data_IF_737894622187
#
_entry.id   IF_737894622187
#
_cell.length_a   1.000
_cell.length_b   1.000
_cell.length_c   1.000
_cell.angle_alpha   90.00
_cell.angle_beta   90.00
_cell.angle_gamma   90.00
#
_symmetry.space_group_name_H-M   'P 1'
#
loop_
_entity.id
_entity.type
_entity.pdbx_description
1 polymer ?
#
# COMPACT_ATOMS: atom_id res chain seq x y z
N UNK A 1 34.33 20.44 -34.24
CA UNK A 1 33.55 20.89 -33.54
C UNK A 1 32.17 19.72 -33.59
N UNK A 2 31.49 19.75 -34.82
CA UNK A 2 30.50 18.88 -34.71
C UNK A 2 30.24 17.33 -34.02
N UNK A 3 31.30 16.81 -34.25
CA UNK A 3 31.69 15.90 -33.44
C UNK A 3 31.66 15.70 -31.84
N UNK A 4 32.31 16.32 -31.35
CA UNK A 4 32.12 17.11 -29.85
C UNK A 4 31.08 17.02 -29.24
N UNK A 5 30.04 18.09 -30.04
CA UNK A 5 28.58 18.28 -29.45
C UNK A 5 27.67 17.01 -29.30
N UNK A 6 28.09 16.11 -30.69
CA UNK A 6 27.21 14.98 -30.78
C UNK A 6 27.61 14.22 -29.67
N UNK A 7 29.15 13.78 -29.07
CA UNK A 7 29.56 13.02 -28.33
C UNK A 7 29.04 13.69 -26.84
N UNK A 8 29.40 14.94 -26.59
CA UNK A 8 28.67 15.29 -25.09
C UNK A 8 27.06 14.84 -25.24
N UNK A 9 26.39 15.15 -26.51
CA UNK A 9 24.97 14.79 -26.34
C UNK A 9 24.54 13.18 -25.83
N UNK A 10 25.46 12.86 -26.63
CA UNK A 10 25.01 10.95 -26.67
C UNK A 10 25.28 10.72 -25.03
N UNK A 11 26.70 11.36 -24.57
CA UNK A 11 27.17 11.13 -23.07
C UNK A 11 25.91 11.61 -21.67
N UNK A 12 25.45 12.96 -22.52
CA UNK A 12 24.47 13.08 -21.75
C UNK A 12 23.44 12.70 -21.56
N UNK A 13 22.82 12.02 -22.67
CA UNK A 13 21.34 10.92 -22.40
C UNK A 13 21.49 10.25 -22.01
N UNK A 14 22.55 9.25 -22.32
CA UNK A 14 23.43 7.83 -21.35
C UNK A 14 23.22 8.19 -19.85
N UNK A 15 23.95 9.27 -19.30
CA UNK A 15 23.83 10.09 -18.14
C UNK A 15 22.67 9.83 -17.17
N UNK A 16 21.30 10.47 -18.04
CA UNK A 16 20.05 10.84 -18.28
C UNK A 16 19.34 9.41 -17.82
N UNK A 17 19.73 8.43 -18.40
CA UNK A 17 18.98 7.25 -18.72
C UNK A 17 19.29 6.54 -17.37
N UNK A 18 20.42 6.32 -16.83
CA UNK A 18 21.16 6.45 -15.67
C UNK A 18 20.26 6.52 -14.64
N UNK A 19 20.55 8.63 -14.69
CA UNK A 19 20.10 8.72 -13.31
C UNK A 19 17.79 8.12 -13.24
N UNK A 20 17.93 8.36 -14.16
CA UNK A 20 16.12 8.01 -14.63
C UNK A 20 16.27 6.59 -13.55
N UNK A 21 17.04 5.57 -14.29
CA UNK A 21 16.62 3.66 -13.81
C UNK A 21 16.83 3.86 -12.11
N UNK A 22 18.51 5.05 -11.70
CA UNK A 22 18.09 4.90 -10.21
C UNK A 22 16.95 5.69 -9.72
N UNK A 23 16.19 6.42 -9.86
CA UNK A 23 14.93 7.47 -9.68
C UNK A 23 14.11 6.28 -9.40
N UNK A 24 13.63 5.24 -10.98
CA UNK A 24 12.49 4.41 -10.59
C UNK A 24 12.99 3.58 -9.23
N UNK A 25 14.30 2.51 -9.23
CA UNK A 25 14.72 1.76 -8.34
C UNK A 25 14.57 2.42 -6.70
N UNK A 26 15.10 3.71 -6.31
CA UNK A 26 15.32 3.99 -5.51
C UNK A 26 14.10 4.82 -4.63
N UNK A 27 13.74 5.56 -5.51
CA UNK A 27 12.22 6.50 -5.11
C UNK A 27 10.93 5.64 -5.68
N UNK A 28 10.88 5.16 -6.67
CA UNK A 28 9.40 4.57 -7.55
C UNK A 28 8.79 3.57 -7.02
N UNK A 29 9.56 2.59 -6.70
CA UNK A 29 10.11 0.96 -6.18
C UNK A 29 9.67 0.83 -4.96
N UNK A 30 10.21 1.79 -4.01
CA UNK A 30 9.28 1.81 -2.56
C UNK A 30 8.37 2.32 -2.59
N UNK A 31 8.04 3.17 -3.06
CA UNK A 31 6.82 4.17 -3.03
C UNK A 31 5.29 3.14 -3.69
N UNK A 32 5.85 2.48 -4.69
CA UNK A 32 4.79 1.28 -4.79
C UNK A 32 4.49 0.39 -3.88
N UNK A 33 5.73 -0.27 -2.87
CA UNK A 33 5.28 -1.19 -2.16
C UNK A 33 4.73 -0.90 -0.72
N UNK A 34 3.55 -0.14 -0.91
CA UNK A 34 2.84 0.60 -0.01
C UNK A 34 1.79 1.43 -0.14
N UNK A 35 0.80 0.87 0.87
CA UNK A 35 -0.89 1.03 0.65
C UNK A 35 -0.36 2.80 -0.36
N UNK A 36 -1.28 2.65 -1.71
CA UNK A 36 -1.29 4.48 -2.16
C UNK A 36 -2.63 5.05 -1.53
N UNK A 37 -2.49 6.55 -1.79
CA UNK A 37 -3.41 7.59 -1.45
C UNK A 37 -4.44 7.01 -1.80
N UNK A 38 -4.68 7.09 -3.00
CA UNK A 38 -5.52 6.77 -3.93
C UNK A 38 -6.20 5.74 -4.63
N UNK A 39 -6.00 4.79 -4.04
CA UNK A 39 -6.95 3.39 -4.31
C UNK A 39 -8.34 3.78 -4.59
N UNK A 40 -8.56 2.71 -5.67
CA UNK A 40 -9.98 2.64 -5.80
C UNK A 40 -10.94 2.08 -4.64
N UNK A 41 -12.03 2.46 -4.65
CA UNK A 41 -12.79 1.53 -3.85
C UNK A 41 -12.93 -0.21 -4.18
N UNK A 42 -13.20 -0.83 -3.44
CA UNK A 42 -12.82 -2.30 -3.42
C UNK A 42 -14.26 -3.04 -2.63
N UNK A 43 -15.08 -3.55 -3.74
CA UNK A 43 -16.27 -4.87 -2.88
C UNK A 43 -15.89 -6.06 -2.88
N UNK A 44 -16.03 -7.14 -1.96
CA UNK A 44 -15.69 -8.22 -2.00
C UNK A 44 -17.10 -9.20 -1.30
N UNK A 45 -17.69 -10.03 -1.98
CA UNK A 45 -18.52 -10.88 -1.75
C UNK A 45 -18.17 -12.31 -1.11
N UNK A 46 -19.63 -12.46 0.21
CA UNK A 46 -18.91 -13.89 0.59
C UNK A 46 -20.48 -14.51 0.75
N UNK A 47 -20.59 -15.94 0.45
CA UNK A 47 -21.92 -16.37 0.54
C UNK A 47 -21.90 -17.69 1.68
N UNK A 48 -22.87 -17.36 2.80
CA UNK A 48 -23.21 -18.99 3.56
C UNK A 48 -24.08 -19.45 3.18
N UNK A 49 -24.18 -21.08 2.90
CA UNK A 49 -25.36 -21.52 2.55
C UNK A 49 -25.98 -22.05 3.73
N UNK A 50 -27.53 -22.13 3.69
CA UNK A 50 -28.16 -23.26 5.15
C UNK A 50 -27.98 -22.42 6.08
N UNK A 51 -27.39 -21.16 6.40
CA UNK A 51 -27.03 -20.75 7.55
C UNK A 51 -27.86 -20.66 8.36
N UNK A 52 -27.25 -20.87 9.47
CA UNK A 52 -28.65 -20.12 10.47
C UNK A 52 -27.80 -18.85 11.54
N UNK A 53 -29.29 -18.22 12.10
CA UNK A 53 -28.89 -16.45 12.17
C UNK A 53 -30.07 -15.62 13.02
N UNK A 54 -29.64 -15.47 14.10
CA UNK A 54 -30.46 -14.40 14.89
C UNK A 54 -31.14 -13.40 13.75
N UNK A 55 -32.35 -13.36 13.60
CA UNK A 55 -32.90 -11.90 12.86
C UNK A 55 -33.78 -10.97 13.79
N UNK A 56 -33.35 -9.67 13.70
CA UNK A 56 -34.93 -8.88 14.14
C UNK A 56 -35.36 -8.15 13.46
N UNK A 57 -37.03 -8.35 13.48
CA UNK A 57 -37.61 -7.64 12.04
C UNK A 57 -38.65 -7.05 13.23
N UNK A 58 -38.79 -5.57 12.77
CA UNK A 58 -39.78 -5.05 13.84
C UNK A 58 -40.09 -5.05 15.27
N UNK A 59 -38.36 -5.70 16.24
CA UNK A 59 -38.35 -5.52 16.99
C UNK A 59 -38.83 -6.68 17.26
N UNK A 60 -39.54 -8.13 16.87
CA UNK A 60 -39.57 -9.17 17.06
C UNK A 60 -38.00 -9.95 17.05
N UNK A 61 -37.80 -10.84 17.73
CA UNK A 61 -36.42 -12.02 17.56
C UNK A 61 -36.73 -13.56 16.78
N UNK A 62 -36.28 -13.62 16.05
CA UNK A 62 -36.53 -15.03 15.80
C UNK A 62 -34.89 -15.42 15.47
N UNK A 63 -34.69 -16.83 15.37
CA UNK A 63 -33.97 -18.11 14.87
C UNK A 63 -34.33 -18.67 13.52
N UNK A 64 -33.82 -17.77 12.32
CA UNK A 64 -33.89 -18.42 10.90
C UNK A 64 -32.64 -19.54 10.47
N UNK A 65 -33.43 -19.91 9.37
CA UNK A 65 -32.20 -20.92 8.56
C UNK A 65 -32.46 -20.53 6.92
N UNK A 66 -31.35 -19.73 6.44
CA UNK A 66 -31.39 -19.60 4.96
C UNK A 66 -30.27 -19.40 4.64
N UNK A 67 -29.88 -19.09 3.46
CA UNK A 67 -28.48 -18.49 2.62
C UNK A 67 -28.19 -16.99 2.66
N UNK A 68 -27.19 -17.25 3.22
CA UNK A 68 -26.25 -15.34 3.34
C UNK A 68 -25.84 -14.95 2.65
N UNK A 69 -26.18 -13.95 2.10
CA UNK A 69 -24.64 -12.97 1.38
C UNK A 69 -23.76 -11.76 1.98
N UNK A 70 -23.16 -11.91 2.34
CA UNK A 70 -22.52 -10.86 3.10
C UNK A 70 -21.41 -9.72 2.02
N UNK A 71 -21.67 -8.90 1.74
CA UNK A 71 -20.98 -7.69 0.65
C UNK A 71 -19.98 -6.85 2.02
N UNK A 72 -18.75 -6.89 1.60
CA UNK A 72 -18.01 -5.87 2.42
C UNK A 72 -17.25 -4.82 1.39
N UNK A 73 -17.80 -3.49 1.56
CA UNK A 73 -16.92 -2.63 0.78
C UNK A 73 -15.59 -1.78 1.77
N UNK A 74 -14.66 -1.46 1.24
CA UNK A 74 -13.49 -0.73 1.45
C UNK A 74 -13.21 0.34 0.73
N UNK A 75 -13.57 1.64 1.58
CA UNK A 75 -13.10 2.94 0.64
C UNK A 75 -11.87 3.51 1.09
N UNK A 76 -11.24 4.09 0.46
CA UNK A 76 -10.11 4.81 1.25
C UNK A 76 -10.63 6.37 1.46
N UNK A 77 -10.32 7.24 2.21
CA UNK A 77 -10.98 8.56 2.31
C UNK A 77 -9.87 9.42 2.30
N UNK A 78 -9.42 9.89 1.05
CA UNK A 78 -8.46 10.29 1.20
C UNK A 78 -8.27 11.87 1.76
N UNK A 79 -9.92 12.71 2.17
CA UNK A 79 -10.01 13.94 2.70
C UNK A 79 -9.48 13.79 3.99
N UNK A 80 -9.70 12.41 4.68
CA UNK A 80 -9.43 12.54 6.16
C UNK A 80 -8.37 12.05 6.19
N UNK A 81 -7.42 11.60 5.42
CA UNK A 81 -5.96 10.81 5.25
C UNK A 81 -4.99 12.28 5.09
N UNK A 82 -5.14 13.13 4.35
CA UNK A 82 -4.95 13.98 3.96
C UNK A 82 -5.05 15.38 5.39
N UNK A 83 -6.00 14.89 6.39
CA UNK A 83 -5.60 15.86 7.62
C UNK A 83 -5.16 15.16 8.76
N UNK A 84 -4.56 13.76 8.07
CA UNK A 84 -3.69 12.98 9.78
C UNK A 84 -2.49 14.24 9.46
N UNK A 85 -1.75 13.93 10.88
CA UNK A 85 -0.76 15.10 11.65
C UNK A 85 -0.04 13.95 12.50
N UNK A 86 1.05 14.74 12.68
CA UNK A 86 1.75 13.97 13.85
C UNK A 86 2.40 12.84 13.06
N UNK A 87 2.79 11.46 14.16
CA UNK A 87 3.31 10.20 13.90
C UNK A 87 2.21 9.50 12.55
N UNK A 88 1.28 10.10 11.96
CA UNK A 88 -0.06 9.29 11.81
C UNK A 88 0.77 10.23 9.51
N UNK A 89 1.09 11.03 9.75
CA UNK A 89 1.42 12.11 8.60
C UNK A 89 2.23 11.17 7.61
N UNK A 90 2.01 11.17 6.20
CA UNK A 90 3.18 10.36 5.57
C UNK A 90 2.63 8.71 5.58
N UNK A 91 2.52 8.60 6.92
CA UNK A 91 2.91 7.10 7.22
C UNK A 91 1.60 6.19 7.43
N UNK A 92 0.48 6.97 7.08
CA UNK A 92 -0.93 6.13 7.36
C UNK A 92 -2.18 6.48 6.44
N UNK A 93 -2.92 5.77 6.29
CA UNK A 93 -3.99 5.97 5.42
C UNK A 93 -5.39 5.64 6.00
N UNK A 94 -6.62 6.35 5.49
CA UNK A 94 -7.61 6.23 6.83
C UNK A 94 -9.00 5.64 5.40
N UNK A 95 -9.02 4.43 5.91
CA UNK A 95 -10.40 3.34 5.00
C UNK A 95 -11.64 3.86 5.91
N UNK A 96 -12.86 3.92 5.18
CA UNK A 96 -13.94 3.50 5.73
C UNK A 96 -14.34 2.10 5.04
N UNK A 97 -14.86 1.47 5.97
CA UNK A 97 -15.62 0.04 5.56
C UNK A 97 -16.70 -0.12 6.29
N UNK A 98 -17.82 -0.97 5.20
CA UNK A 98 -19.13 -1.41 5.70
C UNK A 98 -19.12 -2.55 5.00
N UNK A 99 -20.18 -3.54 5.78
CA UNK A 99 -20.63 -4.37 5.44
C UNK A 99 -21.85 -4.91 5.30
N UNK A 100 -22.89 -5.16 4.77
CA UNK A 100 -23.89 -5.61 5.03
C UNK A 100 -24.24 -7.51 4.69
N UNK A 101 -25.06 -7.98 6.02
CA UNK A 101 -25.74 -9.54 5.87
C UNK A 101 -26.61 -9.36 5.24
N UNK A 102 -27.32 -10.06 4.01
CA UNK A 102 -28.60 -10.17 3.71
C UNK A 102 -28.84 -11.50 3.10
N UNK A 103 -30.36 -11.86 3.71
CA UNK A 103 -30.92 -12.94 3.16
C UNK A 103 -30.60 -13.30 1.65
N UNK A 104 -29.98 -14.03 0.66
CA UNK A 104 -30.15 -14.18 -0.43
C UNK A 104 -31.95 -14.14 -1.15
N UNK A 105 -32.56 -14.83 -0.53
CA UNK A 105 -34.32 -15.48 -1.30
C UNK A 105 -34.71 -14.09 -0.59
N UNK A 106 -35.06 -12.93 0.11
CA UNK A 106 -35.88 -11.91 0.36
C UNK A 106 -34.88 -10.93 0.22
N UNK A 107 -33.75 -10.49 0.32
CA UNK A 107 -33.14 -9.81 0.20
C UNK A 107 -32.71 -8.90 1.66
N UNK A 108 -33.50 -9.66 2.58
CA UNK A 108 -33.94 -8.56 4.00
C UNK A 108 -32.76 -8.63 4.82
N UNK A 109 -32.08 -7.95 5.45
CA UNK A 109 -31.04 -7.31 6.40
C UNK A 109 -30.79 -7.97 7.26
N UNK A 110 -30.00 -8.51 7.85
CA UNK A 110 -29.83 -9.04 8.92
C UNK A 110 -28.40 -8.71 9.53
N UNK A 111 -27.65 -7.65 9.14
CA UNK A 111 -26.51 -7.51 10.16
C UNK A 111 -25.87 -6.15 8.76
N UNK A 112 -25.61 -5.42 9.95
CA UNK A 112 -24.30 -3.96 9.10
C UNK A 112 -23.75 -3.79 10.29
N UNK A 113 -22.51 -3.50 9.46
CA UNK A 113 -21.52 -2.55 10.40
C UNK A 113 -20.83 -1.45 9.58
N UNK A 114 -20.22 -0.64 10.58
CA UNK A 114 -19.35 0.38 9.53
C UNK A 114 -18.36 0.48 10.19
N UNK A 115 -17.28 1.33 9.85
CA UNK A 115 -16.05 1.65 10.60
C UNK A 115 -15.41 2.21 9.78
N UNK A 116 -13.85 3.55 10.27
CA UNK A 116 -13.04 4.02 9.86
C UNK A 116 -11.92 3.79 10.85
N UNK A 117 -10.48 3.14 10.40
CA UNK A 117 -9.63 3.36 10.69
C UNK A 117 -8.57 3.73 9.93
N UNK A 118 -7.56 3.60 10.85
CA UNK A 118 -6.17 4.13 10.07
C UNK A 118 -5.29 3.21 9.94
N UNK A 119 -4.08 2.88 8.55
CA UNK A 119 -3.77 1.41 8.44
C UNK A 119 -2.29 2.34 8.16
N UNK A 120 -1.13 1.51 8.50
CA UNK A 120 0.44 1.69 8.26
C UNK A 120 0.39 1.57 7.03
N UNK A 121 1.07 2.39 6.00
CA UNK A 121 0.83 1.90 4.74
C UNK A 121 2.04 0.89 3.74
N UNK A 122 3.04 0.48 4.85
CA UNK A 122 4.53 -0.25 4.74
C UNK A 122 3.62 -2.05 5.37
N UNK A 123 3.73 -1.72 6.71
CA UNK A 123 3.09 -3.35 7.29
C UNK A 123 1.31 -3.34 6.70
N UNK A 124 0.87 -2.87 6.65
CA UNK A 124 -0.99 -2.53 6.58
C UNK A 124 -1.47 -3.14 7.88
N UNK A 125 -0.94 -3.08 9.24
CA UNK A 125 -1.88 -3.33 10.17
C UNK A 125 -2.35 -1.65 10.59
N UNK A 126 -3.41 -1.63 11.46
CA UNK A 126 -3.80 -1.04 12.18
C UNK A 126 -3.27 -0.16 12.69
N UNK A 127 -3.31 0.88 13.09
CA UNK A 127 -2.57 2.07 13.80
C UNK A 127 -3.71 2.63 14.64
N UNK A 128 -3.14 3.06 16.19
CA UNK A 128 -4.01 3.87 16.75
C UNK A 128 -4.10 5.41 15.97
N UNK A 129 -5.78 5.58 15.92
CA UNK A 129 -6.05 6.49 15.50
C UNK A 129 -7.21 7.60 16.02
N UNK A 130 -7.36 8.82 16.79
CA UNK A 130 -8.53 9.30 17.35
C UNK A 130 -9.99 9.60 16.55
N UNK A 131 -10.00 9.41 15.43
CA UNK A 131 -10.74 9.32 14.58
C UNK A 131 -11.14 8.08 14.11
N UNK A 132 -11.20 7.03 14.52
CA UNK A 132 -11.75 5.46 14.39
C UNK A 132 -12.61 5.41 15.06
N UNK A 133 -13.73 4.81 14.64
CA UNK A 133 -14.90 4.01 15.61
C UNK A 133 -15.54 2.44 14.63
N UNK A 134 -16.14 1.84 15.48
CA UNK A 134 -16.96 0.80 14.55
C UNK A 134 -18.67 0.78 15.28
N UNK A 135 -19.46 1.08 14.17
CA UNK A 135 -20.73 0.96 13.99
C UNK A 135 -21.15 -0.53 13.90
N UNK A 136 -21.20 -1.48 14.72
CA UNK A 136 -22.44 -2.58 14.96
C UNK A 136 -23.72 -2.53 15.84
N UNK A 137 -23.72 -1.15 16.55
CA UNK A 137 -24.71 -1.44 17.42
C UNK A 137 -26.22 -0.33 16.54
N UNK A 138 -26.15 0.43 14.98
CA UNK A 138 -26.52 1.34 14.91
C UNK A 138 -26.22 3.06 14.84
N UNK A 139 -25.22 2.83 15.83
CA UNK A 139 -24.25 4.16 16.96
C UNK A 139 -22.71 3.47 16.78
N UNK A 140 -22.06 5.06 16.11
CA UNK A 140 -20.72 5.15 16.54
C UNK A 140 -19.95 4.89 17.60
N UNK A 141 -19.31 3.93 17.78
CA UNK A 141 -18.53 3.73 19.07
C UNK A 141 -16.93 3.81 18.44
N UNK A 142 -16.13 4.43 20.08
CA UNK A 142 -15.09 4.58 20.13
C UNK A 142 -14.15 3.12 19.62
N UNK A 143 -13.70 2.54 18.64
CA UNK A 143 -12.89 1.01 18.45
C UNK A 143 -11.21 1.57 18.89
N UNK A 144 -10.46 0.66 19.47
CA UNK A 144 -8.94 0.32 18.95
C UNK A 144 -9.18 -0.73 18.23
N UNK A 145 -8.09 -0.35 16.78
CA UNK A 145 -7.80 -1.63 15.70
C UNK A 145 -6.52 -1.43 15.91
N UNK A 146 -5.92 -2.79 16.00
CA UNK A 146 -4.30 -3.21 15.73
C UNK A 146 -4.35 -4.73 15.20
N UNK A 147 -3.33 -5.09 14.55
CA UNK A 147 -3.16 -6.26 13.79
C UNK A 147 -3.28 -5.88 12.33
N UNK A 148 -3.67 -6.63 11.40
CA UNK A 148 -3.73 -6.77 10.11
C UNK A 148 -5.32 -7.39 10.17
N UNK A 149 -5.97 -6.44 8.66
CA UNK A 149 -7.07 -6.21 8.53
C UNK A 149 -7.94 -6.72 7.61
N UNK A 150 -7.18 -5.73 6.31
CA UNK A 150 -7.80 -5.79 5.13
C UNK A 150 -6.30 -6.09 4.39
N UNK A 151 -5.30 -5.98 4.28
CA UNK A 151 -4.10 -5.86 4.21
C UNK A 151 -3.06 -6.54 4.67
N UNK A 152 -2.01 -7.24 4.28
CA UNK A 152 -0.99 -7.81 4.42
C UNK A 152 0.31 -6.78 4.22
N UNK A 153 1.50 -7.11 4.83
CA UNK A 153 3.06 -6.36 4.38
C UNK A 153 2.59 -6.91 2.88
N UNK A 154 3.60 -5.91 2.07
CA UNK A 154 4.16 -6.43 0.67
C UNK A 154 5.09 -7.48 0.93
N UNK A 155 5.45 -8.50 0.43
CA UNK A 155 6.39 -9.53 0.52
C UNK A 155 5.95 -9.89 1.92
N UNK A 156 4.69 -10.56 1.62
CA UNK A 156 4.38 -11.13 3.26
C UNK A 156 4.98 -12.80 3.31
N UNK A 157 5.73 -12.51 4.68
CA UNK A 157 6.09 -13.81 5.39
C UNK A 157 5.51 -14.83 5.62
N UNK A 158 6.27 -16.04 5.86
CA UNK A 158 5.66 -17.45 6.38
C UNK A 158 5.68 -17.70 7.64
N UNK A 159 5.17 -16.49 8.49
CA UNK A 159 4.89 -16.31 10.08
C UNK A 159 3.38 -16.27 10.79
N UNK A 160 3.69 -16.42 11.85
CA UNK A 160 2.14 -16.14 12.36
C UNK A 160 1.71 -14.33 12.40
N UNK A 161 0.68 -14.27 12.13
CA UNK A 161 0.40 -12.73 11.99
C UNK A 161 -0.83 -12.43 12.99
N UNK A 162 -0.91 -11.59 13.20
CA UNK A 162 -2.00 -11.15 14.34
C UNK A 162 -3.13 -10.41 13.51
N UNK A 163 -4.19 -11.29 13.43
CA UNK A 163 -5.13 -10.44 12.45
C UNK A 163 -6.51 -10.08 13.93
N UNK A 164 -6.77 -9.11 13.53
CA UNK A 164 -7.77 -8.23 14.34
C UNK A 164 -9.15 -9.17 14.23
N UNK A 165 -10.06 -9.50 15.21
CA UNK A 165 -11.14 -10.17 15.12
C UNK A 165 -12.15 -8.75 16.01
N UNK A 166 -13.13 -8.83 14.59
CA UNK A 166 -14.30 -7.57 15.30
C UNK A 166 -15.01 -7.77 15.82
N UNK A 167 -15.50 -9.08 16.08
CA UNK A 167 -16.37 -9.26 17.52
C UNK A 167 -15.91 -9.41 18.81
N UNK A 168 -14.53 -10.07 18.92
CA UNK A 168 -13.79 -9.61 19.75
C UNK A 168 -13.32 -8.22 20.46
N UNK A 169 -13.12 -7.64 19.16
CA UNK A 169 -12.53 -6.34 19.00
C UNK A 169 -11.10 -6.73 19.65
N UNK A 170 -10.60 -7.12 19.18
CA UNK A 170 -9.23 -7.76 19.73
C UNK A 170 -8.23 -8.69 18.61
N UNK A 171 -6.81 -8.67 18.51
CA UNK A 171 -5.93 -9.58 17.94
C UNK A 171 -5.83 -11.27 18.55
N UNK A 172 -6.42 -12.31 17.64
CA UNK A 172 -5.87 -13.44 17.47
C UNK A 172 -4.95 -13.93 16.39
N UNK A 173 -3.65 -14.73 16.60
CA UNK A 173 -2.61 -15.26 15.98
C UNK A 173 -3.40 -15.68 14.68
N UNK A 174 -3.06 -15.78 13.98
CA UNK A 174 -3.10 -16.60 12.27
C UNK A 174 -1.80 -17.27 11.92
N UNK A 175 -2.10 -18.72 12.19
CA UNK A 175 -0.88 -19.24 11.71
C UNK A 175 -0.58 -19.68 10.18
N UNK A 176 0.17 -19.62 9.38
CA UNK A 176 0.94 -20.08 8.01
C UNK A 176 0.80 -21.41 8.12
N UNK A 177 -0.05 -22.26 7.31
CA UNK A 177 -0.54 -23.56 7.34
C UNK A 177 -0.20 -24.14 5.96
N UNK A 178 0.52 -23.42 5.35
CA UNK A 178 0.93 -23.85 4.25
C UNK A 178 0.57 -22.99 2.87
N UNK A 179 0.99 -23.57 1.41
CA UNK A 179 0.84 -22.71 0.07
C UNK A 179 -0.22 -23.60 -0.60
N UNK A 180 -1.26 -22.50 -1.33
CA UNK A 180 -2.35 -23.37 -2.21
C UNK A 180 -2.48 -22.31 -3.58
N UNK A 181 -2.56 -23.05 -4.16
CA UNK A 181 -2.65 -22.55 -5.59
C UNK A 181 -4.19 -21.86 -5.96
N UNK A 182 -3.87 -20.44 -6.31
CA UNK A 182 -5.29 -19.75 -6.40
C UNK A 182 -5.52 -18.81 -7.76
N UNK A 183 -6.43 -19.64 -8.99
CA UNK A 183 -6.25 -19.15 -10.27
C UNK A 183 -4.53 -19.07 -10.59
N UNK A 184 -3.54 -19.52 -10.84
CA UNK A 184 -2.58 -19.12 -11.44
C UNK A 184 -1.63 -18.30 -9.71
N UNK A 185 -1.82 -18.28 -9.04
CA UNK A 185 -1.24 -17.39 -7.58
C UNK A 185 -0.78 -18.43 -6.52
N UNK A 186 0.21 -19.13 -6.67
CA UNK A 186 1.24 -19.43 -5.23
C UNK A 186 0.50 -18.93 -4.60
N UNK A 187 -0.72 -19.09 -3.59
CA UNK A 187 -0.86 -17.82 -2.47
C UNK A 187 -0.32 -18.64 -1.09
N UNK A 188 -0.42 -17.83 -0.08
CA UNK A 188 -0.16 -18.16 1.57
C UNK A 188 -1.71 -18.37 2.09
N UNK A 189 -1.64 -19.80 2.87
CA UNK A 189 -2.99 -19.55 3.70
C UNK A 189 -2.59 -19.79 5.35
N UNK A 190 -3.46 -18.86 5.37
CA UNK A 190 -3.34 -18.31 7.06
C UNK A 190 -4.16 -18.75 7.97
N UNK A 191 -4.51 -19.47 8.92
CA UNK A 191 -5.74 -19.78 9.52
C UNK A 191 -5.74 -19.37 11.21
N UNK A 192 -6.65 -18.41 11.30
CA UNK A 192 -7.01 -18.02 12.75
C UNK A 192 -8.10 -18.77 13.47
N UNK A 193 -7.56 -19.55 14.53
CA UNK A 193 -8.67 -20.39 15.41
C UNK A 193 -9.51 -19.52 16.40
N UNK A 194 -10.29 -19.48 17.08
CA UNK A 194 -11.35 -18.99 17.78
C UNK A 194 -12.13 -19.52 18.44
N UNK A 195 -12.22 -20.21 19.64
CA UNK A 195 -13.42 -21.39 20.19
C UNK A 195 -13.77 -20.82 21.51
N UNK A 196 -14.62 -20.27 21.55
CA UNK A 196 -15.80 -20.31 22.86
C UNK A 196 -15.49 -19.11 23.31
N UNK A 197 -14.88 -18.25 23.09
CA UNK A 197 -14.36 -16.95 23.64
C UNK A 197 -15.82 -16.17 24.09
N UNK A 198 -16.12 -15.69 25.44
CA UNK A 198 -16.98 -15.45 25.72
C UNK A 198 -16.84 -13.27 24.91
N UNK A 199 -17.64 -13.29 24.31
CA UNK A 199 -18.27 -11.94 23.71
C UNK A 199 -18.54 -10.65 24.85
N UNK A 200 -17.58 -9.64 24.68
CA UNK A 200 -18.10 -8.41 25.79
C UNK A 200 -19.56 -7.87 24.97
N UNK A 201 -21.03 -8.35 25.29
CA UNK A 201 -22.09 -7.46 24.71
C UNK A 201 -22.51 -6.79 26.24
N UNK A 202 -23.15 -5.50 25.63
CA UNK A 202 -23.67 -4.71 26.38
C UNK A 202 -24.69 -5.29 27.15
N UNK A 203 -25.05 -5.20 28.63
CA UNK A 203 -26.02 -5.91 29.60
C UNK A 203 -27.65 -6.18 29.42
N UNK A 204 -28.10 -4.80 28.39
CA UNK A 204 -29.00 -4.82 28.14
C UNK A 204 -29.46 -5.63 26.79
N UNK A 205 -28.25 -6.08 25.82
CA UNK A 205 -28.50 -7.08 24.63
C UNK A 205 -28.60 -8.38 25.17
N UNK A 206 -27.51 -8.55 26.25
CA UNK A 206 -27.73 -9.94 26.40
C UNK A 206 -29.19 -10.32 27.45
N UNK A 207 -29.34 -9.89 28.16
CA UNK A 207 -31.21 -9.59 28.57
C UNK A 207 -32.18 -9.74 27.79
N UNK A 208 -32.24 -9.16 26.43
CA UNK A 208 -32.76 -8.94 25.23
C UNK A 208 -32.63 -10.45 24.52
N UNK A 209 -31.43 -11.19 24.03
CA UNK A 209 -31.39 -12.15 23.74
C UNK A 209 -32.15 -13.28 24.96
N UNK A 210 -32.05 -13.52 26.16
CA UNK A 210 -32.38 -13.97 27.26
C UNK A 210 -33.79 -14.14 26.78
N UNK A 211 -34.49 -13.00 26.95
CA UNK A 211 -35.28 -12.73 27.32
C UNK A 211 -37.01 -13.54 25.76
N UNK A 212 -35.69 -13.05 24.97
CA UNK A 212 -36.57 -13.68 23.82
C UNK A 212 -36.25 -15.51 23.40
N UNK A 213 -35.07 -16.18 23.83
CA UNK A 213 -34.57 -17.26 23.52
C UNK A 213 -34.30 -17.69 24.64
N UNK A 214 -34.45 -17.85 25.79
CA UNK A 214 -34.04 -18.62 26.92
C UNK A 214 -35.82 -18.03 28.17
N UNK A 215 -36.40 -17.92 27.66
CA UNK A 215 -37.62 -17.72 29.04
C UNK A 215 -37.28 -18.13 30.08
N UNK A 216 -37.20 -17.54 31.54
CA UNK A 216 -36.73 -17.92 32.79
C UNK A 216 -35.35 -17.79 33.02
N UNK A 217 -34.33 -17.61 32.26
CA UNK A 217 -33.24 -17.28 32.54
C UNK A 217 -33.10 -15.58 33.03
N UNK A 218 -31.84 -15.59 34.22
CA UNK A 218 -31.73 -13.78 34.66
C UNK A 218 -30.42 -13.53 34.15
N UNK A 219 -29.32 -14.41 33.93
CA UNK A 219 -28.13 -14.18 33.60
C UNK A 219 -27.49 -15.09 32.13
N UNK A 220 -26.32 -15.20 31.68
CA UNK A 220 -25.96 -15.51 30.28
C UNK A 220 -25.29 -15.08 29.67
N UNK A 221 -24.25 -15.51 28.50
CA UNK A 221 -23.32 -15.10 28.08
C UNK A 221 -23.26 -15.14 26.63
N UNK A 222 -22.64 -14.75 25.43
CA UNK A 222 -22.38 -15.01 24.64
C UNK A 222 -21.28 -15.75 24.05
N UNK A 223 -21.00 -16.86 23.38
CA UNK A 223 -19.96 -17.32 23.20
C UNK A 223 -19.35 -17.42 21.58
N UNK A 224 -18.27 -17.03 21.14
CA UNK A 224 -17.74 -16.67 20.02
C UNK A 224 -16.91 -17.56 19.84
N UNK A 225 -17.30 -18.41 18.06
CA UNK A 225 -16.02 -19.43 17.63
C UNK A 225 -15.99 -18.86 15.93
N UNK A 226 -14.89 -18.68 15.66
CA UNK A 226 -14.67 -18.50 14.36
C UNK A 226 -12.84 -19.53 13.99
N UNK A 227 -13.35 -20.00 12.84
CA UNK A 227 -12.21 -20.53 12.06
C UNK A 227 -11.84 -19.80 10.84
N UNK A 228 -11.34 -18.71 10.90
CA UNK A 228 -10.99 -17.84 9.55
C UNK A 228 -9.38 -17.98 9.23
N UNK A 229 -9.86 -18.76 7.55
CA UNK A 229 -8.63 -19.12 6.27
C UNK A 229 -8.56 -17.36 5.61
N UNK A 230 -7.12 -17.05 5.35
CA UNK A 230 -6.85 -16.11 4.54
C UNK A 230 -5.94 -16.96 3.39
N UNK A 231 -6.47 -16.57 2.26
CA UNK A 231 -5.68 -17.12 1.20
C UNK A 231 -4.66 -15.33 0.66
N UNK A 232 -3.40 -15.27 1.10
CA UNK A 232 -2.82 -13.98 0.78
C UNK A 232 -1.62 -14.10 -0.28
N UNK A 233 -1.83 -13.39 -1.57
CA UNK A 233 -0.64 -13.36 -2.62
C UNK A 233 0.81 -12.69 -1.89
N UNK A 234 1.61 -13.62 -1.60
CA UNK A 234 2.81 -12.89 -1.01
C UNK A 234 3.82 -12.10 -1.25
N UNK A 235 3.79 -11.76 -2.65
CA UNK A 235 4.03 -10.78 -3.13
C UNK A 235 3.63 -9.27 -2.38
N UNK A 236 1.96 -9.07 -3.19
CA UNK A 236 1.74 -7.97 -2.80
C UNK A 236 0.86 -7.97 -1.61
N UNK A 237 1.30 -8.76 -0.52
CA UNK A 237 0.28 -9.04 0.14
C UNK A 237 -1.27 -8.79 0.44
N UNK A 238 -2.29 -8.86 -0.82
CA UNK A 238 -3.10 -9.00 -0.94
C UNK A 238 -3.67 -9.72 -0.39
N UNK A 239 -5.49 -9.82 0.31
CA UNK A 239 -6.24 -11.35 -0.06
C UNK A 239 -6.86 -11.60 -1.14
N UNK A 240 -6.56 -12.84 -1.25
CA UNK A 240 -7.33 -13.25 -2.57
C UNK A 240 -8.72 -14.43 -2.09
N UNK A 241 -8.86 -15.07 -0.83
CA UNK A 241 -9.58 -15.50 -1.03
C UNK A 241 -9.92 -15.69 0.65
N UNK A 242 -10.97 -15.81 1.32
CA UNK A 242 -11.06 -15.66 2.82
C UNK A 242 -12.44 -16.92 2.97
N UNK A 243 -12.17 -17.32 3.57
CA UNK A 243 -13.80 -18.13 4.52
C UNK A 243 -13.54 -17.98 5.81
N UNK A 244 -14.67 -17.86 6.43
CA UNK A 244 -14.85 -17.64 7.60
C UNK A 244 -15.79 -19.51 8.11
N UNK A 245 -15.52 -19.79 9.23
CA UNK A 245 -17.04 -21.04 9.66
C UNK A 245 -17.07 -20.10 11.36
N UNK A 246 -17.96 -19.35 11.69
CA UNK A 246 -18.59 -18.17 12.24
C UNK A 246 -19.84 -19.08 13.16
N UNK A 247 -19.65 -19.32 14.44
CA UNK A 247 -20.77 -19.70 15.31
C UNK A 247 -20.84 -18.84 16.86
N UNK A 248 -22.07 -17.98 16.93
CA UNK A 248 -22.25 -17.40 17.88
C UNK A 248 -23.42 -18.16 18.76
N UNK A 249 -23.38 -18.29 19.98
CA UNK A 249 -24.24 -18.83 21.03
C UNK A 249 -24.35 -18.28 22.11
N UNK A 250 -26.02 -18.25 22.84
CA UNK A 250 -26.02 -17.78 23.22
C UNK A 250 -26.24 -18.88 24.54
N UNK A 251 -25.61 -18.68 26.00
CA UNK A 251 -25.54 -20.05 27.13
C UNK A 251 -26.01 -19.10 28.15
N UNK A 252 -27.72 -19.33 28.54
CA UNK A 252 -28.00 -18.57 29.57
C UNK A 252 -27.59 -19.74 30.67
N UNK A 253 -27.66 -18.63 32.18
CA UNK A 253 -27.69 -19.70 33.71
C UNK A 253 -28.42 -21.09 33.51
N UNK A 254 -29.75 -20.66 32.55
CA UNK A 254 -30.99 -22.30 32.61
C UNK A 254 -31.53 -22.13 31.53
N UNK A 255 -31.77 -23.30 31.23
CA UNK A 255 -32.31 -23.66 29.85
C UNK A 255 -31.02 -23.93 29.10
N UNK A 256 -31.78 -24.18 27.79
CA UNK A 256 -30.83 -25.00 26.56
C UNK A 256 -30.33 -23.87 26.08
N UNK A 257 -28.79 -24.13 25.89
CA UNK A 257 -27.86 -23.23 24.71
C UNK A 257 -28.69 -22.52 23.10
N UNK A 258 -28.81 -21.64 22.58
CA UNK A 258 -29.38 -21.09 21.84
C UNK A 258 -28.55 -20.63 20.41
N UNK A 259 -28.07 -21.03 19.26
CA UNK A 259 -27.47 -21.13 18.15
C UNK A 259 -27.44 -19.61 17.36
N UNK A 260 -26.96 -18.37 18.29
CA UNK A 260 -27.26 -17.03 17.18
C UNK A 260 -26.83 -16.96 16.07
N UNK A 261 -25.92 -17.74 15.34
CA UNK A 261 -24.82 -17.19 14.57
C UNK A 261 -24.49 -19.10 13.96
N UNK A 262 -24.71 -19.57 13.10
CA UNK A 262 -23.74 -20.50 12.71
C UNK A 262 -23.89 -20.66 10.89
N UNK A 263 -22.55 -20.38 10.60
CA UNK A 263 -22.49 -19.53 9.25
C UNK A 263 -21.23 -20.04 8.69
N UNK A 264 -20.89 -20.66 7.38
CA UNK A 264 -19.83 -20.94 6.75
C UNK A 264 -19.75 -19.81 5.00
N UNK A 265 -19.11 -18.80 5.43
CA UNK A 265 -19.28 -17.83 4.63
C UNK A 265 -17.65 -17.97 3.75
N UNK A 266 -17.77 -18.39 2.71
CA UNK A 266 -16.19 -18.19 1.70
C UNK A 266 -16.71 -16.95 0.43
N UNK A 267 -15.98 -16.52 0.02
CA UNK A 267 -15.71 -15.43 -1.14
C UNK A 267 -16.66 -16.48 -2.34
N UNK A 268 -17.41 -15.40 -2.80
CA UNK A 268 -17.37 -15.48 -4.32
C UNK A 268 -16.72 -16.24 -5.27
N UNK A 269 -16.81 -16.45 -6.37
CA UNK A 269 -15.97 -17.05 -7.46
C UNK A 269 -15.53 -15.82 -8.17
N UNK A 270 -16.64 -14.46 -8.69
CA UNK A 270 -16.32 -13.20 -8.90
C UNK A 270 -15.04 -12.49 -7.63
N UNK A 271 -15.76 -12.69 -6.67
CA UNK A 271 -14.90 -12.05 -5.80
C UNK A 271 -13.39 -12.24 -5.72
N UNK A 272 -13.16 -13.98 -6.21
CA UNK A 272 -11.68 -14.62 -5.95
C UNK A 272 -11.26 -13.80 -7.25
N UNK A 273 -11.53 -14.43 -8.42
CA UNK A 273 -11.37 -13.70 -9.81
C UNK A 273 -11.05 -12.14 -9.50
N UNK A 274 -11.71 -11.15 -9.17
CA UNK A 274 -11.39 -9.87 -9.12
C UNK A 274 -10.39 -9.47 -8.06
N UNK A 275 -9.94 -10.54 -7.24
CA UNK A 275 -9.03 -10.40 -6.14
C UNK A 275 -7.61 -10.85 -6.85
N UNK A 276 -7.78 -12.19 -7.50
CA UNK A 276 -6.79 -12.58 -8.54
C UNK A 276 -6.38 -11.42 -9.27
N UNK A 277 -7.24 -10.69 -10.12
CA UNK A 277 -6.83 -9.74 -10.96
C UNK A 277 -6.04 -8.63 -10.72
N UNK A 278 -6.42 -7.80 -9.19
CA UNK A 278 -5.93 -6.83 -8.30
C UNK A 278 -4.47 -6.80 -8.76
N UNK A 279 -3.88 -8.18 -7.93
CA UNK A 279 -3.12 -8.90 -7.54
C UNK A 279 -2.06 -9.15 -8.56
N UNK A 280 -2.66 -9.39 -9.93
CA UNK A 280 -1.57 -9.54 -10.64
C UNK A 280 -1.34 -8.19 -11.85
N UNK A 281 -2.44 -7.27 -11.51
CA UNK A 281 -2.33 -5.82 -12.17
C UNK A 281 -1.17 -5.38 -11.18
N UNK A 282 -0.98 -5.55 -10.17
CA UNK A 282 0.19 -5.03 -8.96
C UNK A 282 1.05 -5.48 -9.03
N UNK A 283 1.47 -6.99 -8.68
CA UNK A 283 2.70 -7.55 -9.70
C UNK A 283 3.24 -6.87 -10.67
N UNK A 284 2.27 -6.64 -11.94
CA UNK A 284 2.94 -6.68 -13.63
C UNK A 284 3.45 -4.61 -13.00
N UNK A 285 2.59 -4.39 -12.61
CA UNK A 285 3.08 -2.51 -11.92
C UNK A 285 4.64 -2.71 -11.34
N UNK A 286 4.78 -3.67 -10.55
CA UNK A 286 5.90 -3.78 -9.49
C UNK A 286 7.12 -4.31 -10.42
N UNK A 287 7.01 -5.67 -11.16
CA UNK A 287 7.93 -5.80 -12.08
C UNK A 287 8.15 -5.36 -13.40
N UNK A 288 7.29 -4.06 -14.09
CA UNK A 288 7.73 -3.92 -15.41
C UNK A 288 8.43 -2.20 -14.30
N UNK A 289 7.76 -1.37 -13.70
CA UNK A 289 8.55 -0.37 -13.35
C UNK A 289 9.05 -0.83 -12.51
N UNK A 290 9.47 -1.43 -11.35
CA UNK A 290 10.87 -1.89 -10.21
C UNK A 290 11.85 -2.33 -11.24
N UNK A 291 11.76 -3.40 -12.00
CA UNK A 291 13.00 -4.10 -12.26
C UNK A 291 13.05 -4.22 -14.10
N UNK A 292 12.22 -4.07 -14.68
CA UNK A 292 12.66 -4.50 -16.29
C UNK A 292 12.75 -3.15 -17.04
N UNK A 293 12.10 -1.87 -16.57
CA UNK A 293 12.15 -0.64 -17.24
C UNK A 293 13.78 -0.30 -16.78
N UNK A 294 14.33 -0.08 -15.52
CA UNK A 294 15.05 0.33 -14.91
C UNK A 294 16.46 -0.46 -15.59
N UNK A 295 16.18 -1.86 -15.87
CA UNK A 295 17.36 -2.62 -17.17
C UNK A 295 17.30 -2.06 -18.23
N UNK A 296 16.15 -1.92 -18.78
CA UNK A 296 15.94 -1.40 -20.24
C UNK A 296 17.18 -0.05 -20.12
N UNK A 297 17.02 0.88 -18.80
CA UNK A 297 17.14 2.42 -18.94
C UNK A 297 18.54 2.16 -18.36
N UNK A 298 19.14 1.40 -17.62
CA UNK A 298 20.72 0.84 -17.56
C UNK A 298 21.39 0.65 -19.33
N UNK A 299 20.60 -0.20 -19.54
CA UNK A 299 21.50 -1.01 -20.69
C UNK A 299 21.34 0.04 -21.94
N UNK A 300 20.77 0.95 -22.34
CA UNK A 300 20.67 1.76 -23.57
C UNK A 300 21.48 3.33 -22.65
N UNK A 301 21.45 3.65 -21.37
CA UNK A 301 21.91 4.42 -20.86
C UNK A 301 23.57 4.06 -21.51
N UNK A 302 24.37 2.95 -20.55
CA UNK A 302 25.73 2.80 -20.68
C UNK A 302 25.99 2.48 -22.26
N UNK A 303 25.04 2.15 -23.19
CA UNK A 303 25.34 1.86 -24.72
C UNK A 303 25.70 3.60 -25.03
N UNK A 304 24.46 4.15 -24.58
CA UNK A 304 24.54 5.33 -25.49
C UNK A 304 26.00 6.51 -24.86
N UNK A 305 26.18 6.03 -23.41
CA UNK A 305 27.50 6.85 -22.31
C UNK A 305 28.86 6.20 -23.24
N UNK A 306 28.60 5.25 -23.69
CA UNK A 306 30.04 4.58 -24.71
C UNK A 306 30.33 4.60 -26.00
N UNK A 307 29.18 5.16 -26.50
CA UNK A 307 28.69 5.71 -27.70
C UNK A 307 29.73 7.26 -27.70
N UNK A 308 29.26 8.43 -27.00
CA UNK A 308 29.57 8.98 -26.71
C UNK A 308 31.08 9.16 -26.43
N UNK A 309 31.32 8.95 -25.67
CA UNK A 309 32.87 8.48 -25.44
C UNK A 309 33.69 8.27 -26.55
N UNK A 310 32.99 7.01 -27.55
CA UNK A 310 34.12 6.69 -28.50
C UNK A 310 33.89 7.88 -29.89
N UNK A 311 33.12 8.17 -30.20
CA UNK A 311 32.50 9.69 -30.76
C UNK A 311 33.34 10.78 -30.40
N UNK A 312 33.82 10.90 -29.24
CA UNK A 312 34.50 12.31 -28.69
C UNK A 312 36.00 11.79 -28.90
N UNK A 313 36.37 10.54 -28.51
CA UNK A 313 37.52 10.31 -28.81
C UNK A 313 38.00 10.29 -30.43
N UNK A 314 37.27 10.20 -31.03
CA UNK A 314 37.71 10.01 -32.61
C UNK A 314 37.59 11.78 -33.06
N UNK A 315 37.16 12.48 -32.81
CA UNK A 315 37.02 13.76 -33.37
C UNK A 315 38.78 14.52 -32.40
N UNK A 316 39.15 13.96 -31.32
CA UNK A 316 40.71 13.97 -31.04
C UNK A 316 41.73 14.18 -32.10
N UNK A 317 41.83 12.24 -32.64
CA UNK A 317 43.18 12.00 -33.26
C UNK A 317 43.03 12.79 -34.94
N UNK A 318 41.40 13.15 -35.61
CA UNK A 318 42.07 14.15 -36.55
C UNK A 318 42.64 15.58 -36.26
N UNK A 319 42.89 15.95 -34.97
CA UNK A 319 42.92 17.61 -35.32
C UNK A 319 44.73 17.19 -34.78
N UNK A 320 45.16 15.73 -34.61
CA UNK A 320 46.68 15.37 -34.45
C UNK A 320 47.59 15.27 -35.94
N UNK A 321 46.52 15.50 -37.49
CA UNK A 321 47.12 15.41 -38.78
C UNK A 321 47.83 16.59 -39.16
N UNK A 322 48.21 17.81 -38.58
CA UNK A 322 48.87 18.24 -39.67
C UNK A 322 50.31 18.11 -39.64
N UNK A 323 51.30 18.11 -40.43
CA UNK A 323 52.58 18.18 -40.18
C UNK A 323 52.64 19.50 -40.34
N UNK A 324 53.78 20.31 -39.02
CA UNK A 324 54.33 21.29 -39.20
C UNK A 324 55.74 21.14 -40.15
N UNK A 325 55.55 21.87 -41.40
CA UNK A 325 56.72 22.38 -42.55
C UNK A 325 57.75 22.98 -41.60
N UNK A 326 59.04 22.54 -41.60
CA UNK A 326 60.40 23.54 -40.71
C UNK A 326 60.61 24.20 -41.67
N UNK A 327 61.20 25.75 -41.57
CA UNK A 327 62.09 26.62 -42.03
C UNK A 327 61.75 27.06 -43.21
N UNK A 328 62.21 28.32 -43.83
CA UNK A 328 63.53 28.90 -44.10
C UNK A 328 64.06 30.06 -42.87
N UNK A 329 64.82 30.39 -42.99
CA UNK A 329 65.89 31.26 -42.52
C UNK A 329 66.92 32.43 -43.74
N UNK A 330 66.86 33.21 -43.28
CA UNK A 330 67.85 34.34 -43.69
C UNK A 330 68.07 35.44 -43.59
N UNK A 331 68.53 35.68 -41.79
CA UNK A 331 69.77 37.39 -42.06
C UNK A 331 68.92 38.28 -42.02
N UNK A 332 69.34 39.55 -41.36
CA UNK A 332 70.62 39.97 -41.50
C UNK A 332 70.62 41.15 -40.22
N UNK A 333 71.65 41.37 -39.36
CA UNK A 333 72.66 42.21 -38.54
C UNK A 333 71.81 42.89 -37.49
N UNK A 334 72.55 43.90 -36.13
CA UNK A 334 72.96 43.46 -34.91
C UNK A 334 72.74 44.61 -34.25
N UNK A 335 73.20 44.42 -32.96
CA UNK A 335 72.83 45.68 -31.87
C UNK A 335 74.04 46.41 -32.09
N UNK A 336 73.48 47.47 -31.35
CA UNK A 336 74.03 48.84 -30.66
C UNK A 336 73.17 49.98 -30.01
N UNK A 337 73.17 50.40 -28.67
CA UNK A 337 73.68 51.72 -28.73
C UNK A 337 72.81 52.21 -26.99
N UNK A 338 73.49 52.54 -26.01
CA UNK A 338 73.29 52.73 -24.46
C UNK A 338 72.55 54.49 -25.18
N UNK A 339 72.18 55.12 -23.53
CA UNK A 339 71.77 56.50 -23.15
C UNK A 339 70.65 57.55 -23.62
N UNK A 340 69.79 57.41 -22.05
CA UNK A 340 70.00 58.73 -21.79
C UNK A 340 69.07 59.77 -22.29
N UNK A 341 67.80 60.00 -21.08
CA UNK A 341 66.96 61.27 -21.53
C UNK A 341 65.84 61.30 -20.66
N UNK A 342 65.65 61.77 -19.53
CA UNK A 342 64.30 62.51 -19.07
C UNK A 342 64.51 63.80 -19.47
N UNK A 343 63.70 65.21 -19.79
CA UNK A 343 62.35 64.93 -18.64
C UNK A 343 60.89 65.61 -19.19
N UNK A 344 60.35 66.06 -18.22
CA UNK A 344 59.19 67.13 -18.25
C UNK A 344 57.69 66.62 -18.68
N UNK A 345 56.92 66.53 -17.28
CA UNK A 345 55.98 66.68 -17.14
C UNK A 345 55.18 68.28 -17.22
N UNK A 346 54.14 68.52 -17.69
CA UNK A 346 53.11 68.58 -16.74
C UNK A 346 51.46 68.36 -17.71
N UNK A 347 50.27 68.08 -16.78
CA UNK A 347 49.02 68.30 -17.40
C UNK A 347 47.65 68.12 -16.30
N UNK A 348 47.35 67.98 -15.60
CA UNK A 348 46.39 68.39 -14.82
C UNK A 348 45.43 67.20 -14.68
N UNK A 349 44.98 66.82 -13.71
CA UNK A 349 43.61 66.15 -12.34
C UNK A 349 43.10 67.23 -12.42
N UNK A 350 41.54 65.99 -11.95
CA UNK A 350 41.52 65.97 -11.13
C UNK A 350 39.27 65.38 -11.46
N UNK A 351 39.39 63.66 -10.43
CA UNK A 351 38.18 63.19 -10.09
C UNK A 351 36.90 63.18 -9.78
N UNK A 352 36.11 62.29 -9.38
CA UNK A 352 36.39 61.26 -9.02
C UNK A 352 34.73 60.31 -8.99
N UNK A 353 34.09 59.43 -8.16
CA UNK A 353 33.35 58.12 -8.01
C UNK A 353 33.21 57.18 -8.19
N UNK A 354 33.34 55.97 -7.63
CA UNK A 354 33.14 55.73 -6.65
C UNK A 354 31.25 55.99 -6.59
N UNK A 355 30.29 54.74 -6.30
CA UNK A 355 30.21 53.83 -5.77
C UNK A 355 28.72 52.63 -5.77
N UNK A 356 28.63 51.59 -5.38
CA UNK A 356 27.56 50.55 -5.33
C UNK A 356 26.41 50.61 -5.83
N UNK A 357 25.51 49.78 -6.55
CA UNK A 357 24.87 48.80 -5.41
C UNK A 357 23.62 47.84 -6.50
N UNK A 358 23.41 47.02 -5.61
CA UNK A 358 22.57 45.63 -6.01
C UNK A 358 22.36 45.26 -6.95
#
# INVERSE_FOLDING_TARGET
MKHRAIGAVLFGGGALLLALAAGLVFVVKPAMAKLPYDLEASTSVAEARGATFLQITNGSIAINRADLRSTVRVSPDAKTTGKLSGDLDGKAVVWQVGQTVERTDSKELVSAYGAALALDRVSGSALEWNGQYLDDTGTQEKAQFSGQMYKFPFGAEKKTHQIFDRDLRDVRPAEFKGTEDIKGIESYRYEQVITDEQLNLAEGRVKLLLGALAPGATTGKVVYSNTRTVWIDPVTGSFLNVREVQRKTLVPDIGAPATLLDADFSYTEETVAASVKRAEDSRQGLTLLGVYVPIGLVLLGLVLAAAGLLVSRRGTAQAAGEPRHRADVTAEQPAAADRGGDPSVPGQRPAPGQVEQR
#
